data_IF_180510217408
#
_entry.id   IF_180510217408
#
_cell.length_a   1.000
_cell.length_b   1.000
_cell.length_c   1.000
_cell.angle_alpha   90.00
_cell.angle_beta   90.00
_cell.angle_gamma   90.00
#
_symmetry.space_group_name_H-M   'P 1'
#
loop_
_entity.id
_entity.type
_entity.pdbx_description
1 polymer ?
#
# COMPACT_ATOMS: atom_id res chain seq x y z
N UNK A 1 -64.23 -14.00 22.24
CA UNK A 1 -63.44 -12.48 22.22
C UNK A 1 -62.02 -12.38 22.85
N UNK A 2 -61.42 -12.12 21.75
CA UNK A 2 -59.97 -13.10 21.31
C UNK A 2 -58.95 -12.02 22.39
N UNK A 3 -58.18 -12.34 23.46
CA UNK A 3 -57.47 -11.52 24.35
C UNK A 3 -56.02 -10.92 23.98
N UNK A 4 -55.61 -11.61 22.63
CA UNK A 4 -54.41 -11.68 22.88
C UNK A 4 -53.59 -10.97 21.39
N UNK A 5 -54.28 -9.73 21.05
CA UNK A 5 -53.68 -8.92 19.61
C UNK A 5 -53.05 -7.74 20.19
N UNK A 6 -52.99 -7.65 21.20
CA UNK A 6 -52.03 -6.18 21.84
C UNK A 6 -50.98 -6.48 21.99
N UNK A 7 -50.08 -7.51 22.36
CA UNK A 7 -48.92 -7.84 22.57
C UNK A 7 -48.21 -7.37 21.30
N UNK A 8 -48.92 -7.81 20.00
CA UNK A 8 -47.51 -7.43 18.98
C UNK A 8 -47.10 -6.03 18.52
N UNK A 9 -47.89 -5.04 19.21
CA UNK A 9 -46.91 -3.43 18.52
C UNK A 9 -45.66 -3.26 19.78
N UNK A 10 -45.80 -3.79 21.22
CA UNK A 10 -44.83 -3.57 22.23
C UNK A 10 -43.24 -4.93 21.60
N UNK A 11 -43.53 -6.10 20.79
CA UNK A 11 -42.29 -6.52 20.98
C UNK A 11 -41.60 -5.88 19.26
N UNK A 12 -42.76 -4.96 18.46
CA UNK A 12 -41.81 -4.69 17.51
C UNK A 12 -41.17 -3.57 17.89
N UNK A 13 -41.68 -2.32 18.73
CA UNK A 13 -40.52 -1.07 19.68
C UNK A 13 -39.61 -1.79 20.27
N UNK A 14 -39.35 -2.89 20.43
CA UNK A 14 -38.46 -3.09 21.61
C UNK A 14 -37.03 -3.97 20.46
N UNK A 15 -37.51 -4.11 19.37
CA UNK A 15 -36.21 -4.43 18.45
C UNK A 15 -35.62 -3.45 17.42
N UNK A 16 -36.77 -2.28 17.50
CA UNK A 16 -35.73 -1.20 17.03
C UNK A 16 -35.12 -0.40 17.98
N UNK A 17 -34.97 -0.94 18.82
CA UNK A 17 -34.05 -0.12 20.15
C UNK A 17 -32.58 -1.08 20.40
N UNK A 18 -32.54 -2.13 19.45
CA UNK A 18 -31.32 -2.73 19.52
C UNK A 18 -30.27 -2.61 18.38
N UNK A 19 -30.94 -1.49 16.93
CA UNK A 19 -30.26 -2.24 15.79
C UNK A 19 -29.48 -0.90 15.68
N UNK A 20 -28.57 -0.78 16.28
CA UNK A 20 -27.33 0.10 15.83
C UNK A 20 -25.73 -0.72 16.77
N UNK A 21 -25.78 -2.27 16.27
CA UNK A 21 -24.74 -2.53 16.53
C UNK A 21 -23.76 -2.67 15.00
N UNK A 22 -22.74 -2.11 15.60
CA UNK A 22 -21.64 -2.04 15.42
C UNK A 22 -20.70 -2.29 13.64
N UNK A 23 -20.79 -1.35 13.17
CA UNK A 23 -20.14 -1.50 11.58
C UNK A 23 -18.57 -0.21 12.60
N UNK A 24 -17.74 -1.26 13.18
CA UNK A 24 -16.31 -0.47 13.75
C UNK A 24 -15.83 -0.27 12.45
N UNK A 25 -14.83 1.28 12.52
CA UNK A 25 -14.96 1.83 11.64
C UNK A 25 -13.09 0.57 10.95
N UNK A 26 -13.18 0.34 10.44
CA UNK A 26 -11.79 -0.38 9.69
C UNK A 26 -10.56 0.37 9.75
N UNK A 27 -9.81 -0.44 10.38
CA UNK A 27 -8.32 0.72 10.38
C UNK A 27 -7.13 0.05 9.72
N UNK A 28 -6.09 0.70 9.90
CA UNK A 28 -5.09 0.23 8.70
C UNK A 28 -4.27 -0.59 9.51
N UNK A 29 -3.63 -1.43 8.97
CA UNK A 29 -2.37 -2.03 9.71
C UNK A 29 -0.76 -0.86 9.87
N UNK A 30 0.20 -1.02 10.53
CA UNK A 30 1.11 -0.42 10.34
C UNK A 30 1.13 -0.73 8.90
N UNK A 31 2.47 0.13 8.67
CA UNK A 31 2.97 0.03 7.14
C UNK A 31 4.30 -1.11 7.22
N UNK A 32 3.41 -2.48 6.38
CA UNK A 32 4.08 -3.78 5.75
C UNK A 32 5.62 -2.97 5.42
N UNK A 33 5.48 -2.44 5.00
CA UNK A 33 7.12 -1.68 4.19
C UNK A 33 7.94 -1.47 5.41
N UNK A 34 8.24 -1.24 6.01
CA UNK A 34 8.70 -1.23 7.46
C UNK A 34 9.30 -2.47 8.35
N UNK A 35 8.43 -3.34 8.18
CA UNK A 35 8.66 -4.87 8.84
C UNK A 35 10.02 -5.31 8.48
N UNK A 36 10.48 -5.70 10.00
CA UNK A 36 11.87 -6.29 10.11
C UNK A 36 12.46 -7.46 8.53
N UNK A 37 13.27 -7.38 7.66
CA UNK A 37 13.48 -8.49 7.04
C UNK A 37 12.90 -7.46 5.48
N UNK A 38 11.92 -6.61 5.39
CA UNK A 38 11.22 -6.49 3.71
C UNK A 38 12.50 -6.05 3.46
N UNK A 39 12.78 -5.99 2.17
CA UNK A 39 13.94 -5.81 0.76
C UNK A 39 12.67 -4.86 -0.18
N UNK A 40 13.99 -3.90 -0.63
CA UNK A 40 13.52 -3.01 -1.97
C UNK A 40 14.87 -3.23 -2.73
N UNK A 41 13.97 -3.51 -4.25
CA UNK A 41 15.20 -2.77 -5.40
C UNK A 41 16.30 -1.91 -5.35
N UNK A 42 15.72 -0.69 -4.38
CA UNK A 42 16.64 -0.08 -3.37
C UNK A 42 16.09 0.61 -2.06
N UNK A 43 16.88 0.30 -0.82
CA UNK A 43 16.42 0.35 0.07
C UNK A 43 16.13 1.61 0.45
N UNK A 44 16.81 3.15 -0.16
CA UNK A 44 16.10 4.04 0.01
C UNK A 44 14.81 4.47 -0.20
N UNK A 45 13.76 3.26 -0.63
CA UNK A 45 12.15 3.30 -0.78
C UNK A 45 11.57 3.13 0.08
N UNK A 46 12.38 2.32 1.28
CA UNK A 46 11.38 1.75 2.10
C UNK A 46 11.77 1.84 3.60
N UNK A 47 13.11 3.08 3.75
CA UNK A 47 14.18 3.32 4.96
C UNK A 47 13.00 4.26 5.69
N UNK A 48 11.47 4.73 5.51
CA UNK A 48 10.88 5.92 6.42
C UNK A 48 11.52 6.99 6.26
N UNK A 49 12.49 7.58 5.48
CA UNK A 49 12.85 9.20 5.07
C UNK A 49 12.47 9.57 3.90
N UNK A 50 11.43 10.50 3.46
CA UNK A 50 10.96 10.82 2.20
C UNK A 50 12.06 12.30 2.20
N UNK A 51 13.30 12.14 2.57
CA UNK A 51 14.46 13.08 1.97
C UNK A 51 15.37 12.17 1.35
N UNK A 52 15.04 10.81 1.42
CA UNK A 52 16.17 10.11 0.43
C UNK A 52 15.41 9.48 -0.77
N UNK A 53 15.43 9.33 -1.83
CA UNK A 53 15.07 8.67 -3.04
C UNK A 53 15.98 7.19 -3.70
N UNK A 54 15.42 6.37 -3.60
CA UNK A 54 15.83 5.70 -4.54
C UNK A 54 15.55 5.44 -5.91
N UNK A 55 16.04 4.91 -6.86
CA UNK A 55 15.85 4.52 -8.45
C UNK A 55 15.29 3.41 -8.75
N UNK A 56 14.51 3.78 -9.51
CA UNK A 56 13.85 2.32 -9.76
C UNK A 56 15.07 1.73 -11.19
N UNK A 57 15.24 0.27 -11.10
CA UNK A 57 15.87 -0.51 -11.94
C UNK A 57 15.28 -0.94 -13.49
N UNK A 58 16.46 -0.62 -14.52
CA UNK A 58 16.12 -1.46 -15.77
C UNK A 58 16.45 -2.73 -15.76
N UNK A 59 15.85 -4.00 -16.24
CA UNK A 59 16.20 -5.51 -16.28
C UNK A 59 17.41 -5.29 -17.07
N UNK A 60 18.27 -6.06 -16.47
CA UNK A 60 19.94 -6.18 -17.45
C UNK A 60 19.36 -6.82 -18.52
N UNK A 61 20.10 -6.38 -19.70
CA UNK A 61 19.69 -6.49 -20.94
C UNK A 61 18.88 -5.81 -21.84
N UNK A 62 18.42 -5.23 -20.74
CA UNK A 62 17.36 -4.42 -21.65
C UNK A 62 17.83 -3.37 -22.37
N UNK A 63 18.29 -3.43 -23.73
CA UNK A 63 19.25 -2.46 -24.69
C UNK A 63 17.94 -1.36 -24.84
N UNK A 64 18.56 -0.07 -24.78
CA UNK A 64 17.62 0.77 -25.18
C UNK A 64 17.85 1.46 -26.96
N UNK A 65 17.52 0.50 -27.62
CA UNK A 65 17.16 0.27 -28.73
C UNK A 65 17.14 1.65 -29.57
N UNK A 66 17.51 1.64 -30.85
CA UNK A 66 16.99 3.18 -31.28
C UNK A 66 15.79 2.45 -32.04
N UNK A 67 15.69 1.04 -32.27
CA UNK A 67 14.43 0.87 -32.61
C UNK A 67 14.02 -0.36 -32.08
N UNK A 68 12.61 0.47 -31.02
CA UNK A 68 11.66 -0.22 -30.52
C UNK A 68 11.20 0.72 -28.89
N UNK A 69 10.73 -0.20 -28.07
CA UNK A 69 9.90 0.27 -27.07
C UNK A 69 10.46 0.10 -26.05
N UNK A 70 11.37 1.33 -25.66
CA UNK A 70 12.03 2.06 -24.40
C UNK A 70 11.61 0.94 -23.08
N UNK A 71 12.56 0.75 -22.60
CA UNK A 71 12.95 -0.47 -21.64
C UNK A 71 12.15 0.26 -20.41
N UNK A 72 11.21 -0.74 -19.41
CA UNK A 72 10.45 -0.34 -18.29
C UNK A 72 11.59 0.08 -16.93
N UNK A 73 11.81 0.65 -16.48
CA UNK A 73 12.21 0.69 -15.20
C UNK A 73 11.28 0.36 -14.12
N UNK A 74 11.25 -0.68 -13.16
CA UNK A 74 11.03 -1.44 -12.02
C UNK A 74 11.61 -0.91 -10.42
N UNK A 75 10.48 -0.91 -9.99
CA UNK A 75 11.09 -0.64 -8.20
C UNK A 75 10.16 -2.61 -7.67
N UNK A 76 10.56 -3.29 -6.74
CA UNK A 76 10.22 -4.63 -6.51
C UNK A 76 10.34 -4.63 -4.84
N UNK A 77 9.66 -4.58 -4.16
CA UNK A 77 9.23 -4.47 -2.62
C UNK A 77 8.67 -5.94 -2.34
N UNK A 78 10.09 -7.03 -1.57
CA UNK A 78 9.69 -7.85 -0.91
C UNK A 78 9.27 -8.11 0.40
N UNK A 79 8.17 -8.65 0.98
CA UNK A 79 8.24 -8.86 1.97
C UNK A 79 8.63 -9.92 2.44
N UNK A 80 8.96 -10.16 3.91
CA UNK A 80 9.15 -11.53 4.62
C UNK A 80 8.12 -12.78 4.56
N UNK A 81 7.16 -12.47 4.64
CA UNK A 81 5.97 -13.29 5.15
C UNK A 81 4.81 -12.25 3.52
N UNK A 82 4.09 -13.49 3.36
CA UNK A 82 2.41 -12.73 2.53
C UNK A 82 1.97 -11.98 3.25
N UNK A 83 1.50 -11.12 3.01
CA UNK A 83 0.47 -10.53 3.63
C UNK A 83 -0.67 -10.15 2.37
N UNK A 84 -1.77 -9.64 2.67
CA UNK A 84 -3.10 -9.41 2.16
C UNK A 84 -2.84 -7.41 2.06
N UNK A 85 -2.63 -6.83 0.74
CA UNK A 85 -2.25 -5.54 0.69
C UNK A 85 -3.45 -4.91 -0.05
N UNK A 86 -3.91 -3.84 0.78
CA UNK A 86 -5.18 -2.81 0.68
C UNK A 86 -4.96 -1.67 0.02
N UNK A 87 -4.00 -0.89 0.56
CA UNK A 87 -3.73 -0.10 0.23
C UNK A 87 -1.66 0.75 -0.18
N UNK A 88 -1.79 0.78 -0.85
CA UNK A 88 -0.05 1.41 -1.32
C UNK A 88 0.16 2.61 -1.71
N UNK A 89 0.92 3.49 -0.87
CA UNK A 89 1.39 4.99 -0.65
C UNK A 89 2.66 5.05 -1.78
N UNK A 90 2.98 5.96 -2.37
CA UNK A 90 4.21 5.96 -3.07
C UNK A 90 4.34 7.60 -3.19
N UNK A 91 5.80 7.66 -2.39
CA UNK A 91 6.31 9.28 -2.70
C UNK A 91 7.23 9.80 -3.46
N UNK A 92 6.74 9.83 -4.68
CA UNK A 92 7.29 10.61 -5.78
C UNK A 92 7.10 11.80 -6.36
N UNK A 93 8.58 12.72 -7.04
CA UNK A 93 7.95 13.68 -7.64
C UNK A 93 8.08 13.34 -9.60
N UNK A 94 8.71 12.61 -10.13
CA UNK A 94 8.81 12.58 -11.20
C UNK A 94 8.13 11.29 -11.75
N UNK A 95 7.41 10.36 -11.07
CA UNK A 95 6.55 9.49 -11.83
C UNK A 95 5.13 10.03 -12.20
N UNK A 96 5.09 9.73 -13.99
CA UNK A 96 3.66 10.53 -14.55
C UNK A 96 2.63 9.21 -14.78
N UNK A 97 3.18 7.77 -15.16
CA UNK A 97 2.80 6.72 -15.85
C UNK A 97 3.01 5.69 -15.20
N UNK A 98 2.42 4.75 -14.23
CA UNK A 98 3.06 3.47 -13.88
C UNK A 98 2.06 1.95 -13.62
N UNK A 99 2.43 0.92 -13.41
CA UNK A 99 1.52 -0.33 -13.31
C UNK A 99 1.67 -0.89 -11.60
N UNK A 100 1.16 -1.19 -10.81
CA UNK A 100 1.29 -1.92 -9.34
C UNK A 100 0.90 -3.46 -10.18
N UNK A 101 2.07 -4.24 -9.44
CA UNK A 101 1.70 -5.55 -9.68
C UNK A 101 1.97 -6.37 -8.48
N UNK A 102 0.99 -7.41 -8.42
CA UNK A 102 1.37 -8.42 -7.14
C UNK A 102 1.62 -10.12 -7.54
N UNK A 103 2.46 -10.07 -7.20
CA UNK A 103 2.72 -11.87 -7.16
C UNK A 103 2.08 -12.66 -6.95
N UNK A 104 1.59 -13.69 -7.89
CA UNK A 104 0.90 -15.07 -7.12
C UNK A 104 1.21 -15.96 -6.83
N UNK A 105 2.66 -15.49 -6.84
CA UNK A 105 3.57 -16.85 -6.58
C UNK A 105 3.95 -17.35 -7.79
N UNK A 106 5.08 -18.42 -8.61
CA UNK A 106 5.44 -19.18 -9.71
C UNK A 106 6.24 -18.19 -10.37
N UNK A 107 6.58 -17.07 -9.81
CA UNK A 107 6.95 -15.45 -10.66
C UNK A 107 5.78 -14.62 -11.41
N UNK A 108 4.85 -15.39 -11.00
CA UNK A 108 3.55 -14.74 -12.15
C UNK A 108 3.06 -13.52 -11.66
N UNK A 109 2.55 -12.52 -12.23
CA UNK A 109 2.54 -11.27 -11.77
C UNK A 109 0.87 -10.57 -12.10
N UNK A 110 0.52 -10.49 -10.82
CA UNK A 110 -1.08 -10.16 -11.91
C UNK A 110 -0.88 -8.17 -11.33
N UNK A 111 -2.09 -7.85 -12.09
CA UNK A 111 -2.10 -5.99 -12.01
C UNK A 111 -3.13 -5.86 -11.55
N UNK A 112 -2.67 -5.32 -10.36
CA UNK A 112 -3.60 -4.73 -9.15
C UNK A 112 -4.13 -3.26 -9.14
N UNK A 113 -3.07 -2.11 -9.99
CA UNK A 113 -3.54 -0.92 -10.13
C UNK A 113 -2.80 -0.45 -11.24
N UNK A 114 -3.49 0.26 -12.24
CA UNK A 114 -2.58 1.14 -13.44
C UNK A 114 -2.79 2.34 -13.44
N UNK A 115 -2.21 3.79 -13.30
CA UNK A 115 -1.89 4.89 -13.57
C UNK A 115 -1.46 5.34 -13.87
N UNK A 116 -2.38 5.94 -14.85
CA UNK A 116 -2.10 6.36 -16.46
C UNK A 116 -1.75 7.92 -16.28
N UNK A 117 -2.11 9.08 -15.23
CA UNK A 117 -1.81 9.96 -14.70
C UNK A 117 -1.72 10.09 -13.69
N UNK A 118 -0.53 10.73 -12.53
CA UNK A 118 -0.25 11.37 -11.79
C UNK A 118 -0.92 12.79 -11.80
N UNK A 119 -1.80 12.85 -10.23
CA UNK A 119 -2.28 14.41 -10.03
C UNK A 119 -2.14 14.64 -8.65
N UNK A 120 -1.58 13.57 -7.75
CA UNK A 120 -1.05 14.00 -6.50
C UNK A 120 0.22 13.46 -6.01
N UNK A 121 0.85 14.16 -4.93
CA UNK A 121 1.95 13.21 -4.20
C UNK A 121 1.62 13.60 -2.44
N UNK A 122 1.67 12.62 -1.94
CA UNK A 122 1.31 11.54 -2.04
C UNK A 122 0.39 10.60 -2.97
N UNK A 123 0.93 9.41 -3.88
CA UNK A 123 0.45 9.21 -3.94
C UNK A 123 -0.72 7.38 -3.94
N UNK A 124 -1.66 7.80 -3.31
CA UNK A 124 -2.94 6.90 -2.49
C UNK A 124 -3.07 6.21 -3.50
N UNK A 125 -3.04 4.77 -3.32
CA UNK A 125 -3.80 3.69 -4.48
C UNK A 125 -4.36 2.57 -3.37
N UNK A 126 -6.09 2.56 -3.51
CA UNK A 126 -7.10 1.23 -3.46
C UNK A 126 -6.45 0.48 -4.34
N UNK A 127 -6.55 -0.75 -3.51
CA UNK A 127 -6.15 -2.17 -4.67
C UNK A 127 -8.03 -2.69 -4.35
N UNK A 128 -8.18 -2.92 -5.58
CA UNK A 128 -9.95 -3.51 -5.86
C UNK A 128 -10.03 -4.97 -5.79
N UNK A 129 -8.91 -5.43 -5.83
CA UNK A 129 -9.01 -6.89 -5.78
C UNK A 129 -7.91 -7.19 -4.73
N UNK A 130 -7.40 -7.29 -3.64
CA UNK A 130 -6.86 -7.69 -2.98
C UNK A 130 -6.60 -9.07 -2.65
N UNK A 131 -4.77 -9.53 -2.94
CA UNK A 131 -4.98 -11.23 -2.43
C UNK A 131 -3.45 -10.92 -1.70
N UNK A 132 -3.46 -12.26 -1.05
CA UNK A 132 -2.33 -12.18 -0.65
C UNK A 132 -0.90 -12.08 -1.23
N UNK A 133 -0.10 -11.48 -0.94
CA UNK A 133 1.35 -11.68 -1.62
C UNK A 133 2.25 -11.21 -0.90
N UNK A 134 3.85 -11.68 -1.20
CA UNK A 134 4.80 -11.19 -0.51
C UNK A 134 5.58 -10.38 -1.42
N UNK A 135 5.22 -9.80 -2.54
CA UNK A 135 5.95 -9.23 -3.77
C UNK A 135 5.35 -8.18 -4.44
N UNK A 136 5.38 -7.16 -4.17
CA UNK A 136 4.92 -5.80 -5.06
C UNK A 136 5.65 -5.25 -6.30
N UNK A 137 5.32 -5.06 -7.19
CA UNK A 137 6.36 -4.50 -8.31
C UNK A 137 5.74 -3.03 -8.38
N UNK A 138 6.60 -2.36 -8.95
CA UNK A 138 6.15 -1.01 -9.53
C UNK A 138 6.58 -0.60 -10.92
N UNK A 139 5.64 -0.78 -12.22
CA UNK A 139 6.70 -0.87 -13.37
C UNK A 139 6.61 0.63 -13.84
N UNK A 140 7.40 0.97 -13.77
CA UNK A 140 7.30 3.17 -14.59
C UNK A 140 7.46 2.69 -16.16
N UNK A 141 6.36 3.31 -16.46
CA UNK A 141 6.18 3.48 -17.97
C UNK A 141 6.05 4.80 -18.71
N UNK A 142 6.58 5.80 -17.66
CA UNK A 142 6.81 7.31 -17.95
C UNK A 142 6.90 8.08 -16.85
N UNK A 143 7.51 9.15 -17.09
CA UNK A 143 8.31 10.08 -16.09
C UNK A 143 8.22 11.26 -16.22
N UNK A 144 8.63 13.03 -15.60
CA UNK A 144 8.59 14.15 -15.74
C UNK A 144 10.24 14.02 -16.28
N UNK A 145 11.24 13.43 -16.60
CA UNK A 145 12.70 13.40 -17.02
C UNK A 145 12.45 12.94 -18.28
N UNK A 146 11.83 11.95 -18.76
CA UNK A 146 11.93 11.51 -20.22
C UNK A 146 12.01 12.44 -21.60
N UNK A 147 11.77 13.60 -21.31
CA UNK A 147 11.13 14.13 -22.15
C UNK A 147 12.24 15.73 -22.09
N UNK A 148 13.54 15.64 -21.21
CA UNK A 148 15.10 16.10 -20.96
C UNK A 148 16.15 15.07 -21.48
N UNK A 149 16.05 13.65 -21.20
CA UNK A 149 16.58 12.54 -21.67
C UNK A 149 16.65 12.62 -23.06
N UNK A 150 15.25 12.76 -23.73
CA UNK A 150 15.54 12.39 -25.42
C UNK A 150 16.25 14.20 -25.77
N UNK A 151 15.60 15.33 -25.32
CA UNK A 151 16.56 16.41 -25.93
C UNK A 151 17.73 16.10 -25.79
N UNK A 152 18.37 16.02 -24.76
CA UNK A 152 19.72 16.16 -24.49
C UNK A 152 20.29 14.54 -25.80
N UNK A 153 19.83 13.53 -25.33
CA UNK A 153 20.65 12.85 -26.59
C UNK A 153 20.64 12.98 -28.19
N UNK A 154 19.35 14.18 -28.44
CA UNK A 154 19.39 14.59 -29.88
C UNK A 154 20.41 15.46 -30.08
N UNK A 155 20.74 16.21 -28.34
CA UNK A 155 22.03 17.05 -29.33
C UNK A 155 23.32 16.72 -28.83
N UNK A 156 23.26 15.65 -28.45
CA UNK A 156 24.56 14.45 -28.34
C UNK A 156 24.86 13.57 -30.19
N UNK A 157 23.92 13.31 -30.66
CA UNK A 157 23.57 12.65 -31.81
C UNK A 157 22.45 12.99 -32.52
N UNK A 158 22.69 13.74 -33.55
CA UNK A 158 21.29 13.99 -34.26
C UNK A 158 20.83 12.86 -34.81
N UNK A 159 21.07 12.37 -34.92
CA UNK A 159 20.94 10.57 -35.75
C UNK A 159 20.15 9.78 -34.65
N UNK A 160 20.33 9.90 -33.39
CA UNK A 160 20.11 9.29 -32.53
C UNK A 160 18.36 9.80 -32.06
N UNK A 161 17.37 9.06 -33.19
CA UNK A 161 16.20 8.53 -32.20
C UNK A 161 15.77 7.85 -31.43
N UNK A 162 16.90 7.78 -30.32
CA UNK A 162 16.81 6.55 -29.76
C UNK A 162 15.60 7.23 -28.80
N UNK A 163 14.08 5.85 -28.15
CA UNK A 163 13.01 6.24 -27.27
C UNK A 163 13.75 6.07 -25.93
N UNK A 164 14.19 6.85 -25.22
CA UNK A 164 14.85 6.46 -23.69
C UNK A 164 13.64 7.13 -23.30
N UNK A 165 14.50 5.90 -21.81
CA UNK A 165 12.97 6.60 -20.65
C UNK A 165 14.15 6.67 -20.00
N UNK A 166 14.18 7.53 -18.12
CA UNK A 166 14.40 8.14 -17.26
C UNK A 166 13.59 6.69 -16.14
N UNK A 167 14.72 6.29 -15.44
CA UNK A 167 14.10 6.02 -13.82
C UNK A 167 12.88 6.93 -13.10
N UNK A 168 12.13 5.99 -12.03
CA UNK A 168 11.15 6.62 -11.61
C UNK A 168 12.38 6.76 -10.13
N UNK A 169 11.91 8.03 -9.35
CA UNK A 169 12.79 8.35 -8.28
C UNK A 169 11.46 8.50 -7.09
N UNK A 170 11.76 7.41 -6.38
CA UNK A 170 10.74 6.98 -5.45
C UNK A 170 11.31 7.57 -4.09
N UNK A 171 11.21 8.48 -3.27
CA UNK A 171 11.58 8.44 -1.94
C UNK A 171 10.70 7.52 -1.04
N UNK A 172 9.55 7.38 -0.79
CA UNK A 172 9.31 6.16 0.06
C UNK A 172 8.17 5.61 -0.58
N UNK A 173 8.17 4.05 -0.12
CA UNK A 173 7.22 3.32 -0.54
C UNK A 173 6.17 2.86 0.61
N UNK A 174 4.60 3.46 0.70
CA UNK A 174 4.11 1.95 1.59
C UNK A 174 3.31 0.87 1.42
N UNK A 175 3.08 0.00 2.18
CA UNK A 175 1.95 -1.04 1.71
C UNK A 175 1.27 -1.20 3.46
N UNK A 176 -0.19 -1.48 3.22
CA UNK A 176 -1.05 -1.52 4.27
C UNK A 176 -2.00 -2.55 3.62
N UNK A 177 -2.37 -3.11 4.79
CA UNK A 177 -3.24 -4.18 4.72
C UNK A 177 -4.42 -3.46 6.06
N UNK A 178 -5.26 -4.73 6.47
CA UNK A 178 -6.25 -3.94 7.51
C UNK A 178 -5.63 -4.40 8.48
N UNK A 179 -5.91 -3.64 9.85
CA UNK A 179 -5.85 -4.73 11.00
C UNK A 179 -6.21 -5.81 11.67
N UNK A 180 -6.03 -6.75 11.95
CA UNK A 180 -6.65 -7.82 12.49
C UNK A 180 -7.13 -7.85 13.55
N UNK A 181 -8.29 -8.25 14.02
CA UNK A 181 -9.21 -8.27 15.57
C UNK A 181 -8.09 -8.24 16.33
N UNK A 182 -7.00 -9.48 16.82
CA UNK A 182 -6.13 -9.76 17.81
C UNK A 182 -4.72 -9.10 17.83
N UNK A 183 -4.76 -7.51 16.45
CA UNK A 183 -3.89 -6.96 17.17
C UNK A 183 -4.42 -5.61 17.59
N UNK A 184 -5.69 -5.69 17.33
CA UNK A 184 -6.45 -4.12 18.29
C UNK A 184 -6.42 -4.57 19.83
N UNK A 185 -6.48 -6.19 20.32
CA UNK A 185 -6.56 -6.59 21.27
C UNK A 185 -5.32 -6.52 22.16
N UNK A 186 -4.14 -6.59 21.16
CA UNK A 186 -2.78 -6.59 21.77
C UNK A 186 -1.75 -4.97 22.33
N UNK A 187 -3.21 -4.06 21.79
CA UNK A 187 -2.34 -2.91 22.37
C UNK A 187 -3.38 -1.81 23.77
N UNK A 188 -3.77 -2.71 24.09
CA UNK A 188 -4.62 -2.11 25.82
C UNK A 188 -3.00 -2.32 26.88
N UNK A 189 -2.99 -0.89 27.23
CA UNK A 189 -0.99 -1.31 28.39
C UNK A 189 -1.68 -2.00 29.14
N UNK A 190 -0.40 -2.99 29.48
CA UNK A 190 -0.73 -3.60 30.60
C UNK A 190 -0.23 -2.79 31.87
N UNK A 191 -1.29 -2.16 32.23
CA UNK A 191 -1.69 -1.43 33.90
C UNK A 191 -2.82 -0.81 34.04
N UNK A 192 -3.71 -2.15 34.78
CA UNK A 192 -4.46 -1.82 35.83
C UNK A 192 -4.97 -2.97 36.16
N UNK A 193 -4.58 -4.31 35.92
CA UNK A 193 -5.08 -5.41 37.01
C UNK A 193 -4.48 -5.29 38.56
N UNK A 194 -3.59 -4.66 39.10
CA UNK A 194 -3.32 -4.56 40.48
C UNK A 194 -3.58 -3.59 41.25
N UNK A 195 -4.38 -2.31 40.62
CA UNK A 195 -5.50 -1.55 40.97
C UNK A 195 -6.26 -1.91 41.57
N UNK A 196 -7.22 -2.66 41.18
CA UNK A 196 -8.22 -3.07 41.27
C UNK A 196 -8.63 -4.12 42.89
N UNK A 197 -7.69 -4.95 43.01
CA UNK A 197 -7.46 -6.05 44.24
C UNK A 197 -6.97 -4.76 45.58
N UNK A 198 -6.33 -4.09 45.44
CA UNK A 198 -5.73 -2.81 46.17
C UNK A 198 -6.73 -2.12 46.33
N UNK A 199 -8.15 -1.62 45.93
CA UNK A 199 -9.19 -0.90 46.62
C UNK A 199 -10.13 -2.14 46.95
N UNK A 200 -10.23 -3.16 46.70
CA UNK A 200 -11.31 -3.96 47.38
C UNK A 200 -11.14 -4.41 48.88
N UNK A 201 -9.44 -4.65 49.42
CA UNK A 201 -8.88 -4.50 50.59
C UNK A 201 -8.94 -3.46 51.61
N UNK A 202 -9.20 -2.12 50.69
CA UNK A 202 -9.19 -1.27 51.66
C UNK A 202 -10.96 -0.58 51.83
N UNK A 203 -11.66 -1.52 51.17
CA UNK A 203 -13.25 -0.94 51.78
C UNK A 203 -13.37 -2.16 52.39
N UNK A 204 -13.09 -3.38 53.09
CA UNK A 204 -13.40 -4.19 54.02
C UNK A 204 -12.31 -4.26 54.93
N UNK A 205 -12.49 -2.90 55.78
CA UNK A 205 -11.39 -2.41 56.85
C UNK A 205 -12.23 -1.94 57.46
#
# INVERSE_FOLDING_TARGET
MNRNLWLLPICLYFLSLFGCALVAKQEWSDNYASITGVRATNARMIDGNIRTFGETAFREGSEQDTFGPAPTSQAIVMLPERKVIRRVVIHSDNLKKFTVYADKGSEDWQVVKEVNNVTSNPIDLSVNAPFPTDKIRIRVLGTTDDASLRRGQRRRNFWASGNRRAPGKIYEIELYGYQSATAADAEEPMGSQDQSEAELDQLLK
#
